data_IF_256748344540
#
_entry.id   IF_256748344540
#
_cell.length_a   1.000
_cell.length_b   1.000
_cell.length_c   1.000
_cell.angle_alpha   90.00
_cell.angle_beta   90.00
_cell.angle_gamma   90.00
#
_symmetry.space_group_name_H-M   'P 1'
#
loop_
_entity.id
_entity.type
_entity.pdbx_description
1 polymer ?
#
# COMPACT_ATOMS: atom_id res chain seq x y z
N UNK A 1 -13.50 -5.26 -8.63
CA UNK A 1 -12.75 -4.66 -8.37
C UNK A 1 -12.65 -3.35 -9.13
N UNK A 2 -11.79 -2.23 -8.74
CA UNK A 2 -12.01 -0.69 -9.49
C UNK A 2 -10.65 -1.16 -10.74
N UNK A 3 -11.69 -1.03 -11.57
CA UNK A 3 -10.68 -1.18 -13.31
C UNK A 3 -9.89 0.03 -13.52
N UNK A 4 -10.69 1.32 -13.52
CA UNK A 4 -9.44 2.65 -13.57
C UNK A 4 -8.77 2.83 -12.55
N UNK A 5 -8.61 2.09 -11.30
CA UNK A 5 -7.47 2.26 -10.50
C UNK A 5 -6.42 1.05 -11.00
N UNK A 6 -6.53 0.13 -11.13
CA UNK A 6 -5.77 -0.91 -11.57
C UNK A 6 -4.87 -0.22 -12.48
N UNK A 7 -5.75 0.15 -13.79
CA UNK A 7 -5.10 0.56 -15.12
C UNK A 7 -4.49 1.60 -14.75
N UNK A 8 -4.59 2.75 -14.04
CA UNK A 8 -3.69 3.78 -14.00
C UNK A 8 -2.45 3.48 -13.06
N UNK A 9 -2.69 2.54 -11.98
CA UNK A 9 -1.35 2.09 -11.40
C UNK A 9 -0.48 1.09 -12.58
N UNK A 10 -0.95 0.28 -13.41
CA UNK A 10 -0.27 -0.17 -13.82
C UNK A 10 0.61 1.13 -15.00
N UNK A 11 -0.30 1.78 -15.51
CA UNK A 11 0.13 3.04 -16.37
C UNK A 11 1.45 3.88 -15.39
N UNK A 12 1.25 4.13 -14.19
CA UNK A 12 2.26 4.69 -13.68
C UNK A 12 3.38 3.43 -13.41
N UNK A 13 3.13 2.32 -12.97
CA UNK A 13 4.53 1.58 -13.28
C UNK A 13 5.49 1.30 -14.59
N UNK A 14 4.57 1.05 -15.87
CA UNK A 14 5.60 1.75 -16.79
C UNK A 14 5.93 3.26 -17.28
N UNK A 15 5.33 4.03 -16.96
CA UNK A 15 5.66 5.27 -17.25
C UNK A 15 7.75 5.53 -15.93
N UNK A 16 7.37 4.56 -14.96
CA UNK A 16 8.22 4.73 -13.78
C UNK A 16 8.04 6.18 -12.87
N UNK A 17 7.05 6.70 -12.89
CA UNK A 17 6.44 7.76 -12.27
C UNK A 17 7.01 7.75 -10.61
N UNK A 18 6.90 8.94 -10.32
CA UNK A 18 7.49 9.30 -8.89
C UNK A 18 6.75 10.52 -8.37
N UNK A 19 5.51 9.69 -7.19
CA UNK A 19 4.39 11.09 -6.93
C UNK A 19 3.41 10.24 -5.95
N UNK A 20 2.31 10.71 -6.02
CA UNK A 20 1.06 10.60 -5.30
C UNK A 20 0.04 9.89 -6.06
N UNK A 21 -0.06 8.79 -6.13
CA UNK A 21 -1.94 8.41 -6.51
C UNK A 21 -3.10 8.80 -5.89
N UNK A 22 -3.87 9.40 -5.33
CA UNK A 22 -5.16 9.10 -4.51
C UNK A 22 -5.99 8.02 -4.87
N UNK A 23 -6.98 8.13 -3.94
CA UNK A 23 -7.78 7.14 -4.91
C UNK A 23 -8.94 6.92 -3.77
N UNK A 24 -10.33 7.17 -3.93
CA UNK A 24 -10.93 7.33 -2.35
C UNK A 24 -11.02 7.60 -1.38
N UNK A 25 -10.58 6.69 -0.22
CA UNK A 25 -10.40 7.27 1.50
C UNK A 25 -8.89 6.77 0.89
N UNK A 26 -8.08 6.74 0.30
CA UNK A 26 -6.67 6.74 0.72
C UNK A 26 -5.68 7.23 -0.57
N UNK A 27 -4.80 6.54 -0.56
CA UNK A 27 -3.82 6.74 -1.81
C UNK A 27 -2.42 5.92 -2.06
N UNK A 28 -1.96 6.08 -2.77
CA UNK A 28 -0.36 5.34 -2.76
C UNK A 28 0.61 6.39 -3.13
N UNK A 29 1.90 5.89 -2.40
CA UNK A 29 2.93 6.69 -2.76
C UNK A 29 4.11 5.90 -3.72
N UNK A 30 4.55 6.32 -4.09
CA UNK A 30 4.91 5.68 -5.93
C UNK A 30 6.46 6.25 -5.97
N UNK A 31 7.56 5.45 -6.50
CA UNK A 31 9.08 6.00 -6.68
C UNK A 31 9.19 4.79 -7.56
N UNK A 32 9.32 5.32 -8.61
CA UNK A 32 10.23 5.18 -10.02
C UNK A 32 9.34 3.90 -10.31
N UNK A 33 8.17 4.00 -10.69
CA UNK A 33 6.93 3.03 -10.85
C UNK A 33 6.59 1.99 -10.02
N UNK A 34 7.49 1.81 -9.01
CA UNK A 34 6.96 1.18 -7.44
C UNK A 34 6.25 2.09 -6.40
N UNK A 35 5.19 0.61 -6.15
CA UNK A 35 4.60 1.40 -4.81
C UNK A 35 5.21 1.56 -3.48
N UNK A 36 5.92 1.99 -2.80
CA UNK A 36 6.60 2.06 -1.43
C UNK A 36 6.10 2.44 -0.27
N UNK A 37 4.61 3.02 -0.23
CA UNK A 37 3.74 2.87 0.85
C UNK A 37 2.31 3.09 0.11
N UNK A 38 1.30 2.56 1.33
CA UNK A 38 0.11 3.27 0.69
C UNK A 38 -1.32 3.24 2.05
N UNK A 39 -1.63 3.84 1.97
CA UNK A 39 -3.15 4.41 3.12
C UNK A 39 -4.21 3.99 3.02
N UNK A 40 -5.00 3.51 3.72
CA UNK A 40 -6.57 3.67 3.55
C UNK A 40 -6.99 3.75 4.75
N UNK A 41 -7.97 4.79 5.23
CA UNK A 41 -8.82 5.47 6.50
C UNK A 41 -9.52 4.10 7.03
N UNK A 42 -9.69 3.02 6.29
CA UNK A 42 -10.31 1.56 6.52
C UNK A 42 -9.11 0.72 7.26
N UNK A 43 -7.74 1.06 6.90
CA UNK A 43 -6.85 0.02 7.48
C UNK A 43 -6.14 0.36 9.04
N UNK A 44 -5.81 -0.09 9.01
CA UNK A 44 -4.77 0.19 10.21
C UNK A 44 -3.38 0.81 9.98
N UNK A 45 -3.09 2.00 10.53
CA UNK A 45 -1.72 2.49 9.92
C UNK A 45 -0.43 1.48 10.46
N UNK A 46 0.48 1.85 9.00
CA UNK A 46 1.93 1.77 9.59
C UNK A 46 2.87 2.01 11.01
N UNK A 47 1.90 3.36 11.02
CA UNK A 47 2.63 3.79 11.80
C UNK A 47 1.90 3.29 13.88
N UNK A 48 0.97 2.72 13.53
CA UNK A 48 -0.19 1.57 14.24
C UNK A 48 0.62 0.92 15.23
N UNK A 49 0.99 -0.03 13.52
CA UNK A 49 1.59 -1.44 13.24
C UNK A 49 3.03 -1.43 13.91
N UNK A 50 4.00 -0.74 13.58
CA UNK A 50 5.31 -0.54 13.68
C UNK A 50 5.10 -0.25 15.79
N UNK A 51 4.37 0.85 15.79
CA UNK A 51 4.16 0.87 17.28
C UNK A 51 3.74 -0.60 18.11
N UNK A 52 2.55 -1.15 17.89
CA UNK A 52 2.28 -2.37 18.60
C UNK A 52 3.08 -3.28 18.80
N UNK A 53 4.07 -3.77 17.39
CA UNK A 53 5.11 -3.91 17.11
C UNK A 53 6.48 -4.56 17.54
N UNK A 54 6.57 -3.57 18.50
CA UNK A 54 7.66 -2.75 19.29
C UNK A 54 9.03 -2.44 18.45
N UNK A 55 8.61 -1.59 17.08
CA UNK A 55 9.94 -1.82 16.11
C UNK A 55 10.24 -0.51 15.91
N UNK A 56 9.14 0.68 16.55
CA UNK A 56 9.50 2.13 16.83
C UNK A 56 8.47 2.70 17.84
N UNK A 57 8.90 3.72 18.54
CA UNK A 57 8.20 4.40 19.06
C UNK A 57 7.56 5.31 18.55
N UNK A 58 6.22 5.72 19.04
CA UNK A 58 5.62 7.10 18.02
C UNK A 58 6.35 8.30 17.86
N UNK A 59 7.09 8.43 18.88
CA UNK A 59 8.14 9.58 18.35
C UNK A 59 9.33 9.35 17.11
N UNK A 60 9.69 8.15 17.81
CA UNK A 60 10.61 7.61 16.21
C UNK A 60 10.00 7.88 14.63
N UNK A 61 8.47 7.32 14.69
CA UNK A 61 7.50 7.93 14.12
C UNK A 61 7.91 8.65 13.23
N UNK A 62 7.16 9.50 13.75
CA UNK A 62 7.05 10.82 13.78
C UNK A 62 8.43 11.73 13.21
N UNK A 63 9.51 11.44 14.12
CA UNK A 63 10.37 11.84 13.31
C UNK A 63 10.79 11.50 12.34
N UNK A 64 10.62 10.27 11.98
CA UNK A 64 11.03 9.63 10.48
C UNK A 64 9.69 10.15 9.56
N UNK A 65 8.84 10.20 9.86
CA UNK A 65 8.02 11.28 9.26
C UNK A 65 8.17 12.63 9.02
N UNK A 66 8.93 13.29 9.91
CA UNK A 66 9.93 14.94 9.26
C UNK A 66 11.30 14.80 8.78
N UNK A 67 11.54 14.26 8.75
CA UNK A 67 12.86 13.87 7.71
C UNK A 67 14.12 13.25 8.53
N UNK A 68 13.71 12.55 9.50
CA UNK A 68 15.02 11.76 10.53
C UNK A 68 14.40 10.50 10.52
N UNK A 69 14.51 9.73 9.27
CA UNK A 69 14.16 7.94 9.54
C UNK A 69 15.16 7.14 9.64
N UNK A 70 16.49 7.77 10.04
CA UNK A 70 17.51 6.96 10.36
C UNK A 70 17.59 5.43 11.21
N UNK A 71 16.91 5.93 12.53
CA UNK A 71 16.45 4.98 13.02
C UNK A 71 15.57 4.10 12.77
N UNK A 72 14.78 4.50 12.18
CA UNK A 72 13.90 3.31 12.23
C UNK A 72 14.06 2.15 10.82
N UNK A 73 14.30 3.09 9.75
CA UNK A 73 14.77 2.20 8.53
C UNK A 73 16.06 1.13 8.61
N UNK A 74 16.54 0.73 9.78
CA UNK A 74 17.78 -0.06 9.64
C UNK A 74 16.79 -1.34 10.41
N UNK A 75 15.65 -1.39 10.93
CA UNK A 75 14.64 -2.57 11.09
C UNK A 75 13.98 -3.49 10.43
N UNK A 76 14.72 -4.96 10.24
CA UNK A 76 13.68 -5.66 9.18
C UNK A 76 12.64 -5.93 9.68
N UNK A 77 12.04 -5.98 10.78
CA UNK A 77 10.56 -6.23 10.88
C UNK A 77 10.14 -5.09 10.35
N UNK A 78 10.64 -3.57 9.87
CA UNK A 78 9.65 -2.53 9.28
C UNK A 78 9.29 -2.66 7.92
N UNK A 79 10.53 -3.67 7.15
CA UNK A 79 9.96 -4.21 5.67
C UNK A 79 8.26 -5.04 5.59
N UNK A 80 8.16 -5.92 6.27
CA UNK A 80 7.63 -6.46 6.67
C UNK A 80 6.30 -6.37 6.95
N UNK A 81 6.34 -5.11 7.92
CA UNK A 81 5.24 -4.35 8.43
C UNK A 81 4.98 -3.18 6.81
N UNK A 82 5.72 -2.88 6.49
CA UNK A 82 5.28 -1.90 5.52
C UNK A 82 4.66 -2.90 4.33
N UNK A 83 5.21 -3.62 3.87
CA UNK A 83 4.86 -4.80 3.15
C UNK A 83 3.35 -5.18 3.09
N UNK A 84 3.08 -5.85 4.47
CA UNK A 84 1.66 -5.52 5.06
C UNK A 84 1.07 -4.86 4.97
N UNK A 85 1.26 -3.26 5.14
CA UNK A 85 0.14 -2.34 5.40
C UNK A 85 -0.17 -2.01 3.53
N UNK A 86 0.52 -1.91 2.96
CA UNK A 86 0.50 -1.44 1.40
C UNK A 86 -0.65 -2.86 1.12
N UNK A 87 -0.68 -3.96 0.65
CA UNK A 87 -1.53 -4.95 0.80
C UNK A 87 -2.77 -5.18 1.20
N UNK A 88 -2.73 -4.51 2.49
CA UNK A 88 -3.92 -4.09 3.82
C UNK A 88 -4.47 -3.04 2.38
N UNK A 89 -4.20 -1.73 2.89
CA UNK A 89 -4.89 -0.65 2.01
C UNK A 89 -4.70 -0.98 0.74
N UNK A 90 -4.35 -1.37 -0.07
CA UNK A 90 -4.50 -1.57 -1.44
C UNK A 90 -5.77 -3.16 -1.50
N UNK A 91 -6.41 -4.13 -0.44
CA UNK A 91 -7.29 -4.80 -1.28
C UNK A 91 -8.68 -4.00 -0.81
N UNK A 92 -8.58 -3.00 0.13
CA UNK A 92 -9.54 -2.02 0.53
C UNK A 92 -9.66 -0.91 -0.70
N UNK A 93 -8.81 -0.62 -0.93
CA UNK A 93 -9.12 0.89 -1.85
C UNK A 93 -9.70 0.16 -3.87
N UNK A 94 -8.84 -1.29 -3.86
CA UNK A 94 -9.11 -2.08 -5.11
C UNK A 94 -10.67 -2.45 -4.96
N UNK A 95 -11.22 -2.51 -4.04
CA UNK A 95 -12.76 -3.21 -3.51
C UNK A 95 -13.58 -2.13 -4.04
N UNK A 96 -13.35 -0.86 -4.11
CA UNK A 96 -14.71 0.28 -4.26
C UNK A 96 -14.10 0.98 -5.52
N UNK A 97 -15.01 1.86 -6.52
CA UNK A 97 -14.56 2.41 -7.48
C UNK A 97 -14.47 3.65 -7.11
N UNK A 98 -13.41 4.35 -7.60
CA UNK A 98 -13.00 5.51 -7.12
C UNK A 98 -12.07 6.18 -8.14
N UNK A 99 -12.35 7.58 -8.43
CA UNK A 99 -11.37 8.06 -10.03
C UNK A 99 -10.30 8.28 -9.27
N UNK A 100 -9.01 7.75 -9.91
CA UNK A 100 -7.55 7.68 -9.31
C UNK A 100 -6.77 9.41 -9.53
N UNK A 101 -6.49 10.15 -8.86
CA UNK A 101 -5.68 11.20 -8.93
C UNK A 101 -4.22 10.79 -8.79
N UNK A 102 -3.21 10.88 -9.25
CA UNK A 102 -2.05 10.99 -9.82
C UNK A 102 -1.57 12.86 -10.02
N UNK A 103 -0.06 12.82 -8.77
CA UNK A 103 0.04 14.32 -8.22
C UNK A 103 1.77 13.95 -8.17
N UNK A 104 2.62 13.93 -9.41
CA UNK A 104 3.74 14.34 -9.04
C UNK A 104 4.30 14.99 -7.61
N UNK A 105 5.18 14.73 -6.49
CA UNK A 105 6.07 14.39 -5.66
C UNK A 105 7.00 13.98 -5.21
N UNK A 106 8.11 14.65 -3.99
CA UNK A 106 9.47 13.85 -4.11
C UNK A 106 9.19 12.38 -3.51
N UNK A 107 10.28 11.48 -3.61
CA UNK A 107 10.09 10.35 -2.91
C UNK A 107 9.80 9.90 -1.88
N UNK A 108 9.00 9.06 -1.33
CA UNK A 108 8.17 8.81 0.20
C UNK A 108 9.79 8.44 0.68
N UNK A 109 10.19 8.65 2.06
CA UNK A 109 10.89 8.08 2.55
C UNK A 109 11.01 6.66 3.28
N UNK A 110 10.47 6.06 2.80
CA UNK A 110 10.03 4.44 2.95
C UNK A 110 10.60 3.72 1.79
N UNK A 111 10.86 4.68 0.45
CA UNK A 111 11.37 3.78 -0.94
C UNK A 111 12.69 3.03 -0.39
N UNK A 112 13.60 3.39 0.04
CA UNK A 112 14.57 2.11 0.83
C UNK A 112 14.28 0.96 1.25
N UNK A 113 13.18 0.69 2.15
CA UNK A 113 12.91 -0.38 2.34
C UNK A 113 11.60 -1.20 2.11
N UNK A 114 10.76 -0.65 1.25
CA UNK A 114 9.69 -0.75 0.54
C UNK A 114 9.38 -0.83 -0.63
N UNK A 115 9.40 -2.05 -1.74
CA UNK A 115 9.23 -1.58 -3.19
C UNK A 115 7.90 -2.75 -3.66
N UNK A 116 6.69 -2.71 -4.14
CA UNK A 116 5.96 -3.25 -4.28
C UNK A 116 6.35 -2.63 -5.93
N UNK A 117 5.83 -4.05 -7.22
CA UNK A 117 5.10 -3.72 -8.42
C UNK A 117 3.52 -3.65 -8.21
N UNK A 118 3.30 -2.61 -9.09
CA UNK A 118 1.61 -2.13 -9.03
C UNK A 118 0.83 -3.77 -9.45
N UNK A 119 1.41 -4.23 -11.04
CA UNK A 119 1.06 -5.70 -11.11
C UNK A 119 1.04 -6.85 -10.26
N UNK A 120 1.80 -6.88 -9.40
CA UNK A 120 1.86 -7.50 -8.35
C UNK A 120 0.77 -7.75 -6.97
N UNK A 121 0.86 -6.42 -6.82
CA UNK A 121 -0.50 -6.25 -5.66
C UNK A 121 -1.74 -6.18 -6.21
N UNK A 122 -2.11 -6.14 -7.88
CA UNK A 122 -3.17 -6.28 -8.30
C UNK A 122 -2.95 -7.63 -8.28
N UNK A 123 -2.11 -9.07 -8.83
CA UNK A 123 -2.56 -10.05 -8.94
C UNK A 123 -2.62 -10.42 -7.43
N UNK A 124 -2.06 -10.03 -6.27
CA UNK A 124 -2.23 -10.63 -5.13
C UNK A 124 -4.13 -10.29 -4.48
N UNK A 125 -4.07 -9.14 -4.35
CA UNK A 125 -5.34 -8.41 -4.16
C UNK A 125 -6.60 -9.09 -5.12
N UNK A 126 -6.05 -10.02 -6.30
CA UNK A 126 -7.14 -10.95 -7.41
C UNK A 126 -7.32 -11.87 -6.09
N UNK A 127 -5.87 -12.68 -6.20
CA UNK A 127 -5.92 -13.94 -5.41
C UNK A 127 -6.37 -14.32 -3.66
N UNK A 128 -7.03 -12.99 -3.37
CA UNK A 128 -7.70 -12.82 -1.96
C UNK A 128 -8.68 -12.40 -2.08
N UNK A 129 -9.43 -12.99 -3.46
CA UNK A 129 -11.00 -13.11 -4.12
C UNK A 129 -11.45 -11.99 -3.85
N UNK A 130 -12.76 -12.00 -4.78
CA UNK A 130 -13.54 -11.08 -4.56
C UNK A 130 -13.91 -10.05 -3.52
N UNK A 131 -13.68 -8.93 -2.96
CA UNK A 131 -13.89 -8.21 -1.84
C UNK A 131 -15.65 -8.03 -1.27
N UNK A 132 -16.81 -8.45 -2.48
CA UNK A 132 -18.10 -8.31 -1.65
C UNK A 132 -18.60 -9.64 -1.84
N UNK A 133 -17.81 -11.10 -1.68
CA UNK A 133 -17.88 -11.57 -1.82
C UNK A 133 -18.35 -12.78 0.23
N UNK A 134 -19.25 -12.97 0.34
CA UNK A 134 -19.80 -13.61 1.75
C UNK A 134 -20.70 -12.86 2.49
N UNK A 135 -20.86 -13.00 3.89
CA UNK A 135 -21.65 -11.84 4.42
C UNK A 135 -20.78 -10.87 5.10
N UNK A 136 -19.73 -10.98 5.18
CA UNK A 136 -18.91 -9.86 5.43
C UNK A 136 -18.13 -9.06 4.01
N UNK A 137 -18.59 -8.30 3.08
CA UNK A 137 -18.13 -7.47 2.57
C UNK A 137 -16.86 -6.07 2.51
N UNK A 138 -15.93 -6.33 1.89
CA UNK A 138 -14.64 -5.04 2.16
C UNK A 138 -15.88 -3.78 2.53
N UNK A 139 -16.67 -3.54 1.94
CA UNK A 139 -17.35 -2.21 2.16
C UNK A 139 -18.27 -2.23 4.07
N UNK A 140 -17.96 -3.30 4.28
CA UNK A 140 -18.64 -3.24 5.85
C UNK A 140 -17.71 -2.95 6.51
N UNK A 141 -16.27 -3.45 6.87
CA UNK A 141 -15.05 -3.23 7.70
C UNK A 141 -14.92 -2.54 8.37
N UNK A 142 -15.30 -1.22 8.52
CA UNK A 142 -15.33 -0.05 9.43
C UNK A 142 -16.61 0.32 9.82
N UNK A 143 -18.05 0.18 8.88
CA UNK A 143 -19.16 -0.14 8.97
C UNK A 143 -19.99 -0.62 10.70
N UNK A 144 -19.58 -1.75 10.21
CA UNK A 144 -20.30 -2.86 10.54
C UNK A 144 -19.67 -3.66 12.05
N UNK A 145 -20.30 -3.48 12.96
CA UNK A 145 -19.61 -3.74 14.53
C UNK A 145 -19.86 -5.83 14.83
N UNK A 146 -18.99 -5.85 15.22
CA UNK A 146 -18.17 -7.17 15.43
C UNK A 146 -19.55 -7.65 16.38
N UNK A 147 -20.56 -8.88 16.68
CA UNK A 147 -20.98 -9.11 17.52
C UNK A 147 -21.21 -10.54 18.08
N UNK A 148 -20.37 -10.96 19.08
CA UNK A 148 -20.15 -12.36 19.37
C UNK A 148 -21.61 -12.86 19.56
N UNK A 149 -21.94 -14.28 19.44
CA UNK A 149 -22.39 -15.10 18.93
C UNK A 149 -23.41 -15.50 20.77
N UNK A 150 -24.28 -15.19 20.87
CA UNK A 150 -24.98 -15.54 22.00
C UNK A 150 -25.31 -17.02 22.47
N UNK A 151 -24.94 -17.91 21.56
CA UNK A 151 -25.57 -18.88 21.60
C UNK A 151 -24.44 -19.95 21.13
N UNK A 152 -23.46 -20.49 21.29
CA UNK A 152 -22.00 -21.33 20.63
C UNK A 152 -22.92 -22.81 20.75
N UNK A 153 -23.34 -23.61 19.90
CA UNK A 153 -23.73 -24.93 19.46
C UNK A 153 -22.50 -26.28 19.25
N UNK A 154 -21.32 -25.27 19.48
CA UNK A 154 -19.46 -26.42 18.99
C UNK A 154 -19.39 -26.79 20.82
N UNK A 155 -19.27 -27.97 20.96
CA UNK A 155 -18.70 -27.91 22.31
C UNK A 155 -17.49 -27.66 22.58
N UNK A 156 -16.53 -27.91 21.74
CA UNK A 156 -14.42 -27.12 21.21
C UNK A 156 -15.03 -26.79 19.89
N UNK A 157 -14.14 -25.36 19.97
CA UNK A 157 -13.37 -25.04 18.78
C UNK A 157 -12.05 -24.87 18.88
N UNK A 158 -11.26 -25.50 17.76
CA UNK A 158 -9.46 -24.93 18.10
C UNK A 158 -9.86 -23.18 17.25
N UNK A 159 -8.94 -22.44 18.03
CA UNK A 159 -8.70 -21.23 17.61
C UNK A 159 -6.96 -20.45 17.13
N UNK A 160 -6.91 -19.53 16.24
CA UNK A 160 -5.42 -19.33 15.94
C UNK A 160 -5.78 -18.04 17.16
N UNK A 161 -4.32 -17.96 17.80
CA UNK A 161 -4.14 -16.92 18.66
C UNK A 161 -4.60 -15.48 18.18
N UNK A 162 -4.78 -15.22 16.60
CA UNK A 162 -5.50 -13.83 16.11
C UNK A 162 -6.78 -13.94 15.59
N UNK A 163 -7.38 -15.22 16.07
CA UNK A 163 -9.12 -15.74 15.79
C UNK A 163 -9.40 -15.30 17.43
N UNK A 164 -8.11 -15.88 18.39
CA UNK A 164 -8.36 -15.55 19.79
C UNK A 164 -8.63 -14.02 20.43
N UNK A 165 -7.63 -13.19 19.85
CA UNK A 165 -7.66 -11.79 20.12
C UNK A 165 -8.95 -10.98 19.47
N UNK A 166 -9.06 -11.02 17.95
CA UNK A 166 -10.49 -10.76 17.47
C UNK A 166 -11.44 -11.14 17.88
N UNK A 167 -12.02 -12.31 18.66
CA UNK A 167 -13.26 -12.90 19.24
C UNK A 167 -13.41 -12.31 20.42
N UNK A 168 -11.88 -12.38 21.13
CA UNK A 168 -12.23 -11.30 22.71
C UNK A 168 -11.71 -9.75 22.87
N UNK A 169 -11.84 -9.08 21.35
CA UNK A 169 -12.02 -7.66 21.01
C UNK A 169 -13.74 -7.61 20.42
N UNK A 170 -14.19 -8.29 19.86
CA UNK A 170 -15.50 -8.38 19.47
C UNK A 170 -16.27 -8.04 20.67
N UNK A 171 -17.19 -7.27 20.99
CA UNK A 171 -18.11 -6.22 21.75
C UNK A 171 -19.52 -6.00 21.28
N UNK A 172 -19.72 -6.22 20.05
CA UNK A 172 -21.24 -5.60 19.38
C UNK A 172 -20.90 -3.97 19.47
N UNK A 173 -19.89 -3.46 19.54
CA UNK A 173 -20.06 -2.20 19.03
C UNK A 173 -18.94 -1.49 18.33
N UNK A 174 -17.66 -2.39 18.59
CA UNK A 174 -16.24 -1.74 17.52
C UNK A 174 -16.35 -2.44 15.87
N UNK A 175 -16.26 -1.83 15.17
CA UNK A 175 -16.04 -2.61 13.06
C UNK A 175 -14.35 -2.98 13.16
N UNK A 176 -14.57 -4.15 12.36
CA UNK A 176 -13.16 -4.79 11.85
C UNK A 176 -12.01 -3.88 12.00
N UNK A 177 -12.22 -2.83 11.44
CA UNK A 177 -11.42 -1.74 10.96
C UNK A 177 -10.99 -1.29 12.45
N UNK A 178 -12.13 -1.01 13.58
CA UNK A 178 -11.19 -0.54 14.96
C UNK A 178 -10.79 -1.38 16.04
N UNK A 179 -10.81 -2.94 16.01
CA UNK A 179 -10.55 -4.17 16.44
C UNK A 179 -9.17 -4.03 15.74
N UNK A 180 -8.90 -4.24 14.44
CA UNK A 180 -7.50 -4.22 13.78
C UNK A 180 -6.82 -3.33 14.53
N UNK A 181 -7.54 -1.85 14.76
CA UNK A 181 -6.26 -0.96 15.33
C UNK A 181 -6.40 -1.00 16.50
N UNK A 182 -7.12 -1.16 17.33
CA UNK A 182 -7.18 -1.37 18.91
C UNK A 182 -5.84 -2.61 18.71
N UNK A 183 -5.84 -3.50 18.37
CA UNK A 183 -4.63 -4.47 18.10
C UNK A 183 -3.71 -4.48 17.42
N UNK A 184 -3.48 -3.59 16.73
CA UNK A 184 -1.75 -3.36 15.66
C UNK A 184 -2.16 -4.20 14.47
N UNK A 185 -2.78 -4.77 14.55
CA UNK A 185 -3.03 -6.19 13.26
C UNK A 185 -3.36 -5.38 11.98
N UNK A 186 -3.16 -6.00 10.67
CA UNK A 186 -3.96 -5.81 9.62
C UNK A 186 -5.62 -5.94 9.60
N UNK A 187 -6.23 -4.95 8.96
CA UNK A 187 -7.58 -5.07 9.08
C UNK A 187 -8.33 -6.20 7.82
N UNK A 188 -7.47 -6.55 7.08
CA UNK A 188 -7.81 -7.63 5.98
C UNK A 188 -7.44 -9.24 6.85
N UNK A 189 -6.68 -9.05 8.09
CA UNK A 189 -6.51 -10.26 8.70
C UNK A 189 -7.20 -10.74 9.43
N UNK A 190 -7.84 -9.34 10.24
CA UNK A 190 -9.17 -9.32 11.04
C UNK A 190 -10.47 -10.06 10.44
N UNK A 191 -10.30 -9.47 9.07
CA UNK A 191 -11.52 -9.29 8.19
C UNK A 191 -11.38 -11.37 7.97
N UNK A 192 -10.33 -11.47 7.36
CA UNK A 192 -10.35 -12.83 7.28
C UNK A 192 -10.59 -14.00 8.75
N UNK A 193 -10.37 -13.62 9.61
CA UNK A 193 -10.46 -14.17 11.34
C UNK A 193 -11.76 -14.04 11.57
N UNK A 194 -12.40 -12.74 11.20
CA UNK A 194 -14.29 -12.33 11.38
C UNK A 194 -14.86 -13.48 10.40
N UNK A 195 -14.56 -13.54 9.00
CA UNK A 195 -15.20 -14.50 8.05
C UNK A 195 -15.19 -15.63 8.66
N UNK A 196 -13.82 -16.54 9.26
CA UNK A 196 -13.50 -17.71 9.78
C UNK A 196 -14.85 -18.06 11.03
N UNK A 197 -14.62 -16.92 11.55
CA UNK A 197 -15.43 -16.98 13.31
C UNK A 197 -17.04 -16.90 13.30
N UNK A 198 -17.34 -16.23 12.02
CA UNK A 198 -18.98 -16.43 11.66
C UNK A 198 -18.89 -17.81 10.80
N UNK A 199 -18.33 -18.27 9.96
CA UNK A 199 -18.10 -19.89 9.44
C UNK A 199 -18.29 -20.62 10.73
N UNK A 200 -17.59 -20.33 12.05
CA UNK A 200 -17.47 -21.39 13.06
C UNK A 200 -19.03 -20.99 13.74
N UNK A 201 -19.63 -19.94 13.58
CA UNK A 201 -20.66 -19.75 14.53
C UNK A 201 -20.59 -19.04 15.88
N UNK A 202 -19.19 -18.50 15.99
CA UNK A 202 -18.59 -17.89 17.03
C UNK A 202 -19.03 -16.40 16.83
N UNK A 203 -19.15 -15.64 15.66
CA UNK A 203 -19.64 -14.15 14.91
C UNK A 203 -21.10 -14.30 14.38
N UNK A 204 -21.35 -13.41 14.63
CA UNK A 204 -23.04 -13.40 14.11
C UNK A 204 -22.98 -12.54 12.69
N UNK A 205 -23.37 -13.15 11.61
CA UNK A 205 -23.67 -12.48 10.11
C UNK A 205 -24.30 -10.92 10.45
N UNK A 206 -23.62 -10.12 9.42
CA UNK A 206 -24.07 -8.45 10.16
C UNK A 206 -25.05 -8.14 9.38
N UNK A 207 -26.69 -7.26 9.87
CA UNK A 207 -27.86 -7.34 9.82
C UNK A 207 -27.93 -6.37 8.59
N UNK A 208 -29.06 -6.81 7.31
CA UNK A 208 -29.07 -6.20 6.24
C UNK A 208 -29.26 -4.35 6.33
N UNK A 209 -30.01 -4.41 7.46
CA UNK A 209 -29.76 -2.37 8.03
C UNK A 209 -28.30 -1.66 7.97
N UNK A 210 -27.13 -2.99 8.42
CA UNK A 210 -25.57 -1.69 8.45
C UNK A 210 -25.51 -2.37 6.89
N UNK A 211 -26.01 -2.93 6.35
CA UNK A 211 -25.45 -2.86 4.50
C UNK A 211 -25.69 -1.38 3.83
N UNK A 212 -27.08 -0.65 4.67
CA UNK A 212 -28.25 0.15 4.24
C UNK A 212 -27.67 1.74 4.94
N UNK A 213 -25.80 1.80 5.04
CA UNK A 213 -25.71 3.68 5.56
C UNK A 213 -25.45 4.13 4.10
N UNK A 214 -26.43 4.83 3.64
CA UNK A 214 -26.25 6.09 2.39
C UNK A 214 -25.11 6.65 2.94
N UNK A 215 -24.36 7.42 1.59
CA UNK A 215 -23.41 8.06 2.09
C UNK A 215 -23.93 9.68 2.21
N UNK A 216 -23.47 10.15 3.08
CA UNK A 216 -23.87 11.37 3.81
C UNK A 216 -24.31 12.46 2.68
N UNK A 217 -26.07 12.62 2.74
CA UNK A 217 -26.12 13.65 1.38
C UNK A 217 -25.64 14.94 2.21
N UNK A 218 -24.84 15.92 1.18
CA UNK A 218 -24.25 17.43 1.42
C UNK A 218 -25.54 17.46 2.06
N UNK A 219 -26.16 18.11 3.40
CA UNK A 219 -26.86 19.14 3.84
C UNK A 219 -26.31 20.14 3.15
N UNK A 220 -26.84 21.19 2.09
CA UNK A 220 -26.68 22.06 1.57
C UNK A 220 -26.96 23.34 2.71
N UNK A 221 -26.22 23.77 3.56
CA UNK A 221 -26.30 24.81 4.68
C UNK A 221 -27.38 25.87 4.10
N UNK A 222 -27.94 26.18 4.68
CA UNK A 222 -29.10 27.60 4.37
C UNK A 222 -28.11 28.89 4.63
N UNK A 223 -28.34 29.14 2.98
CA UNK A 223 -27.69 30.44 2.45
C UNK A 223 -28.03 31.66 3.82
N UNK A 224 -27.20 32.05 4.23
CA UNK A 224 -27.29 33.05 5.45
C UNK A 224 -26.80 34.36 4.47
N UNK A 225 -28.01 35.70 4.54
CA UNK A 225 -27.88 36.62 3.70
C UNK A 225 -26.19 37.70 4.39
N UNK A 226 -25.62 37.52 3.26
CA UNK A 226 -23.99 38.36 3.80
C UNK A 226 -24.65 39.84 4.27
N UNK A 227 -24.85 40.09 4.80
CA UNK A 227 -24.60 41.33 6.10
C UNK A 227 -23.19 42.55 5.60
N UNK A 228 -23.22 43.13 4.66
CA UNK A 228 -21.69 44.00 3.98
C UNK A 228 -21.55 44.98 4.93
N UNK A 229 -20.42 45.21 5.77
CA UNK A 229 -19.81 46.36 6.58
C UNK A 229 -18.78 46.77 6.37
N UNK A 230 -18.37 48.09 6.19
CA UNK A 230 -17.46 48.77 5.39
C UNK A 230 -16.26 48.62 5.42
N UNK A 231 -14.99 48.50 4.48
CA UNK A 231 -13.63 49.02 5.13
C UNK A 231 -12.99 50.32 5.19
N UNK A 232 -12.64 50.54 6.39
CA UNK A 232 -12.04 51.62 6.58
C UNK A 232 -10.83 51.96 5.75
N UNK A 233 -10.86 52.92 5.08
CA UNK A 233 -9.08 52.92 4.17
C UNK A 233 -7.88 53.85 5.10
N UNK A 234 -7.25 53.52 4.96
CA UNK A 234 -5.86 54.49 5.65
C UNK A 234 -4.56 55.31 4.18
N UNK A 235 -4.63 55.55 3.83
CA UNK A 235 -3.84 56.24 3.24
C UNK A 235 -2.47 56.22 3.28
N UNK A 236 -1.76 55.78 2.62
CA UNK A 236 -0.17 56.21 2.54
C UNK A 236 0.60 57.24 3.27
N UNK A 237 1.67 56.97 3.71
CA UNK A 237 2.96 57.76 3.81
C UNK A 237 4.61 57.01 3.26
N UNK A 238 5.14 57.26 2.40
CA UNK A 238 6.44 57.19 1.91
C UNK A 238 7.26 57.13 2.31
N UNK A 239 8.55 56.09 2.80
CA UNK A 239 9.55 56.35 3.27
C UNK A 239 10.39 54.93 2.56
N UNK A 240 11.06 55.49 1.68
CA UNK A 240 12.40 54.51 1.59
C UNK A 240 13.95 55.29 1.97
N UNK A 241 14.49 54.43 2.79
CA UNK A 241 16.52 54.62 2.39
C UNK A 241 16.52 53.40 1.65
N UNK A 242 18.37 53.55 1.25
CA UNK A 242 18.72 53.13 0.00
C UNK A 242 19.74 52.06 0.13
N UNK A 243 19.58 51.39 -1.28
CA UNK A 243 20.62 50.55 -1.83
C UNK A 243 22.17 51.02 -1.38
N UNK A 244 23.00 50.02 -0.72
CA UNK A 244 24.56 49.74 -0.68
C UNK A 244 25.06 48.20 -0.83
N UNK A 245 25.82 48.78 -1.79
CA UNK A 245 26.68 47.42 -2.04
C UNK A 245 28.31 48.37 -2.31
N UNK A 246 29.17 47.89 -2.30
CA UNK A 246 30.01 46.43 -2.96
C UNK A 246 30.62 46.08 -1.48
N UNK A 247 31.52 44.86 -1.52
CA UNK A 247 32.90 44.21 -2.09
C UNK A 247 32.19 42.53 -1.69
N UNK A 248 32.26 41.53 -2.77
CA UNK A 248 33.61 41.48 -3.87
C UNK A 248 34.66 41.19 -3.51
N UNK A 249 34.66 39.98 -2.82
CA UNK A 249 35.85 38.68 -3.24
C UNK A 249 36.44 37.46 -3.63
N UNK A 250 36.52 36.64 -4.55
CA UNK A 250 36.78 35.56 -4.53
C UNK A 250 38.16 34.99 -4.72
N UNK A 251 38.57 33.70 -4.85
CA UNK A 251 39.56 33.21 -4.84
C UNK A 251 38.73 31.69 -5.77
N UNK A 252 39.38 32.14 -7.09
CA UNK A 252 39.47 31.08 -7.91
C UNK A 252 39.17 29.42 -7.87
N UNK A 253 39.51 28.48 -8.93
CA UNK A 253 39.25 27.25 -9.31
C UNK A 253 40.76 26.11 -9.73
N UNK A 254 40.78 25.32 -8.55
CA UNK A 254 41.52 23.80 -8.79
C UNK A 254 40.67 23.11 -10.13
N UNK A 255 41.63 23.15 -10.86
CA UNK A 255 40.90 22.28 -12.37
C UNK A 255 40.87 20.59 -11.62
N UNK A 256 40.19 20.17 -13.37
CA UNK A 256 39.37 18.96 -12.87
C UNK A 256 40.70 17.60 -13.42
N UNK A 257 40.16 16.33 -12.52
CA UNK A 257 40.90 15.09 -12.88
C UNK A 257 40.11 14.42 -13.52
N UNK A 258 40.54 13.82 -14.53
CA UNK A 258 39.81 12.95 -15.30
C UNK A 258 40.33 12.03 -15.59
N UNK A 259 38.69 10.43 -15.52
CA UNK A 259 39.06 9.35 -15.52
C UNK A 259 40.26 8.41 -15.88
N UNK A 260 40.53 7.24 -14.68
CA UNK A 260 41.30 5.79 -14.74
C UNK A 260 40.38 4.93 -16.30
N UNK A 261 41.31 4.42 -16.89
CA UNK A 261 40.69 4.17 -18.33
C UNK A 261 41.20 2.15 -18.37
N UNK A 262 40.36 1.82 -18.56
CA UNK A 262 41.33 0.58 -18.58
C UNK A 262 40.24 0.14 -19.57
N UNK A 263 41.30 -0.73 -20.40
CA UNK A 263 40.98 -1.04 -21.96
C UNK A 263 41.14 -2.52 -21.96
N UNK A 264 39.95 -2.99 -22.67
CA UNK A 264 40.08 -4.25 -23.23
C UNK A 264 38.65 -4.92 -23.76
N UNK A 265 37.84 -5.52 -24.90
CA UNK A 265 39.04 -5.48 -25.77
C UNK A 265 38.45 -5.99 -27.55
N UNK A 266 37.85 -5.21 -28.12
CA UNK A 266 37.60 -5.64 -29.53
C UNK A 266 37.70 -6.89 -30.28
N UNK A 267 37.04 -8.13 -30.50
CA UNK A 267 36.85 -9.35 -31.73
C UNK A 267 35.45 -8.96 -31.84
N UNK A 268 35.02 -8.03 -33.33
CA UNK A 268 34.04 -8.36 -34.33
C UNK A 268 34.66 -9.60 -34.96
N UNK A 269 33.77 -10.75 -35.13
CA UNK A 269 33.45 -11.67 -36.62
C UNK A 269 32.05 -11.22 -37.09
N UNK A 270 32.07 -11.40 -38.57
CA UNK A 270 31.25 -11.00 -39.57
C UNK A 270 30.62 -12.38 -40.70
N UNK A 271 29.39 -12.07 -41.09
CA UNK A 271 28.99 -12.66 -42.11
C UNK A 271 28.50 -14.46 -41.72
N UNK A 272 27.78 -14.98 -42.45
CA UNK A 272 27.06 -14.77 -43.84
C UNK A 272 25.54 -15.60 -44.04
N UNK A 273 25.15 -15.56 -44.86
CA UNK A 273 23.83 -16.24 -45.43
C UNK A 273 22.72 -17.09 -44.88
N UNK A 274 21.75 -16.74 -44.99
CA UNK A 274 20.83 -17.36 -46.13
C UNK A 274 20.53 -18.82 -46.30
N UNK A 275 18.98 -19.16 -46.22
CA UNK A 275 18.49 -19.55 -47.10
C UNK A 275 16.82 -20.35 -46.92
N UNK A 276 16.00 -20.47 -47.73
CA UNK A 276 14.48 -20.44 -47.76
C UNK A 276 13.87 -22.11 -47.54
N UNK A 277 12.84 -21.95 -47.73
CA UNK A 277 11.72 -23.11 -47.95
C UNK A 277 11.87 -24.27 -46.69
N UNK A 278 11.27 -25.31 -47.35
CA UNK A 278 10.00 -25.18 -46.68
C UNK A 278 8.61 -26.02 -45.53
N UNK A 279 7.86 -25.97 -44.98
CA UNK A 279 7.15 -27.10 -44.10
C UNK A 279 6.20 -28.47 -44.91
N UNK A 280 6.45 -29.52 -44.56
CA UNK A 280 5.56 -30.17 -44.64
C UNK A 280 3.85 -30.50 -43.66
N UNK A 281 3.09 -31.66 -44.40
CA UNK A 281 1.64 -30.88 -43.80
C UNK A 281 1.32 -32.33 -42.38
N UNK A 282 0.62 -31.85 -41.65
CA UNK A 282 -0.49 -33.16 -41.18
C UNK A 282 0.25 -34.70 -41.08
N UNK A 283 0.03 -34.66 -39.61
CA UNK A 283 -1.07 -35.93 -39.18
C UNK A 283 -1.82 -35.52 -37.95
N UNK A 284 -2.90 -36.69 -38.29
CA UNK A 284 -3.72 -37.10 -37.02
C UNK A 284 -3.74 -36.87 -35.62
N UNK A 285 -4.86 -36.22 -34.85
CA UNK A 285 -5.50 -36.13 -33.54
C UNK A 285 -4.39 -37.54 -33.10
N UNK A 286 -4.05 -37.59 -31.41
CA UNK A 286 -3.87 -38.02 -30.58
C UNK A 286 -4.78 -37.51 -29.56
N UNK A 287 -5.73 -37.58 -28.81
CA UNK A 287 -6.52 -36.84 -27.28
C UNK A 287 -5.56 -37.05 -26.14
N UNK A 288 -4.52 -36.07 -25.95
CA UNK A 288 -4.33 -36.24 -24.91
C UNK A 288 -4.91 -35.77 -23.86
N UNK A 289 -5.01 -36.73 -22.38
CA UNK A 289 -5.54 -36.06 -21.48
C UNK A 289 -5.07 -35.06 -20.47
N UNK A 290 -6.07 -34.55 -19.62
CA UNK A 290 -4.87 -33.04 -19.19
C UNK A 290 -3.94 -33.12 -18.44
N UNK A 291 -2.51 -32.59 -18.73
CA UNK A 291 -1.58 -32.71 -19.12
C UNK A 291 -0.99 -31.98 -17.34
N UNK A 292 -0.45 -32.72 -16.47
CA UNK A 292 0.04 -31.59 -15.39
C UNK A 292 0.14 -30.24 -15.85
N UNK A 293 -0.16 -29.59 -14.45
CA UNK A 293 0.36 -28.21 -15.00
C UNK A 293 2.47 -28.16 -15.02
N UNK A 294 3.02 -27.28 -15.80
CA UNK A 294 4.54 -27.28 -15.99
C UNK A 294 4.98 -26.97 -14.72
N UNK A 295 6.03 -27.71 -14.16
CA UNK A 295 6.24 -27.14 -12.65
C UNK A 295 6.93 -25.69 -12.89
N UNK A 296 6.25 -25.00 -11.73
CA UNK A 296 6.11 -23.49 -11.64
C UNK A 296 7.67 -23.44 -11.22
N UNK A 297 8.30 -22.52 -12.38
CA UNK A 297 9.69 -22.00 -12.32
C UNK A 297 9.79 -20.85 -11.42
N UNK A 298 9.93 -21.24 -10.01
CA UNK A 298 10.27 -20.74 -9.05
C UNK A 298 11.46 -19.39 -9.25
N UNK A 299 11.34 -18.51 -9.51
CA UNK A 299 12.36 -17.17 -9.96
C UNK A 299 13.36 -17.84 -8.84
N UNK A 300 15.04 -17.13 -9.09
CA UNK A 300 15.62 -17.46 -7.96
C UNK A 300 15.67 -16.52 -6.92
N UNK A 301 15.40 -17.16 -5.81
CA UNK A 301 14.97 -16.08 -4.65
C UNK A 301 15.82 -15.21 -4.16
N UNK A 302 15.67 -13.87 -4.09
CA UNK A 302 15.93 -12.59 -3.80
C UNK A 302 17.26 -13.60 -2.40
N UNK A 303 18.39 -13.27 -1.89
CA UNK A 303 19.06 -13.85 -0.96
C UNK A 303 19.09 -12.33 0.24
N UNK A 304 19.35 -11.36 -0.72
CA UNK A 304 18.92 -10.41 0.47
C UNK A 304 17.35 -10.38 1.01
N UNK A 305 16.49 -10.32 0.47
CA UNK A 305 15.52 -11.25 1.03
C UNK A 305 15.53 -12.33 2.10
N UNK A 306 15.76 -13.17 2.17
CA UNK A 306 15.86 -14.26 2.66
C UNK A 306 16.86 -13.86 4.00
N UNK A 307 17.98 -12.80 3.73
CA UNK A 307 18.71 -12.20 5.31
C UNK A 307 18.31 -11.33 5.72
N UNK A 308 16.95 -10.42 5.32
CA UNK A 308 16.33 -9.69 5.79
C UNK A 308 15.06 -10.26 6.49
N UNK A 309 14.57 -11.62 5.85
CA UNK A 309 13.64 -12.82 6.66
C UNK A 309 14.41 -13.22 8.03
N UNK A 310 15.47 -14.28 7.68
CA UNK A 310 16.20 -14.39 9.01
C UNK A 310 16.70 -13.69 9.91
N UNK A 311 16.73 -11.99 9.85
CA UNK A 311 17.31 -11.02 10.92
C UNK A 311 15.81 -10.91 11.59
N UNK A 312 15.12 -10.50 10.90
CA UNK A 312 13.50 -10.78 11.30
C UNK A 312 12.87 -11.74 12.67
N UNK A 313 13.32 -12.83 11.86
CA UNK A 313 12.92 -14.01 12.76
C UNK A 313 13.93 -13.99 13.41
N UNK A 314 14.82 -13.43 13.77
CA UNK A 314 16.28 -13.42 14.98
C UNK A 314 15.13 -12.28 15.99
N UNK A 315 14.83 -11.06 15.45
CA UNK A 315 14.03 -10.30 16.59
C UNK A 315 13.02 -10.41 16.95
N UNK A 316 12.25 -12.06 17.05
CA UNK A 316 11.59 -12.46 17.64
C UNK A 316 11.72 -13.45 18.79
N UNK A 317 12.82 -13.79 19.22
CA UNK A 317 13.53 -14.37 20.62
C UNK A 317 14.02 -13.31 21.90
#
# INVERSE_FOLDING_TARGET
MAIDLAVELHRLEILRSTGVLSAGDGAFHITEGAIVRADCRRTTGLDRMVVEAGVATAEDWQRAGAGDPGHVLGRPRLETLALLSVFDAAYFLLAAPSVPEFRSAPPHWLAPVCHIRPATLVDECARRGDPETGPWPARLVDRAPVVPARHIRLGRVALTGGQAEVLAAADGRRSIAAIARDLGRTTYGCLVSVRELTAAGLIEPPTTETAVIPLPRRVSGPTMPTAALPIPASDVTTALPPMAAPEADSPGPAGPMTPARTKSALRSRVSTDSSDRPKPLANSAVRRPPGLLPPERWEPVDRDVLIRLRAALEELR
#
